data_IF_985056528836
#
_entry.id   IF_985056528836
#
_cell.length_a   1.000
_cell.length_b   1.000
_cell.length_c   1.000
_cell.angle_alpha   90.00
_cell.angle_beta   90.00
_cell.angle_gamma   90.00
#
_symmetry.space_group_name_H-M   'P 1'
#
loop_
_entity.id
_entity.type
_entity.pdbx_description
1 polymer ?
#
# COMPACT_ATOMS: atom_id res chain seq x y z
N UNK A 1 14.10 -3.80 12.55
CA UNK A 1 13.15 -4.66 12.65
C UNK A 1 12.23 -3.92 12.47
N UNK A 2 11.20 -3.25 11.09
CA UNK A 2 10.44 -2.56 11.60
C UNK A 2 10.06 -1.97 10.30
N UNK A 3 10.11 -2.62 8.84
CA UNK A 3 9.39 -2.92 7.60
C UNK A 3 8.19 -3.76 7.43
N UNK A 4 8.64 -5.30 7.64
CA UNK A 4 8.02 -6.09 7.11
C UNK A 4 6.41 -6.61 8.00
N UNK A 5 6.48 -6.29 9.33
CA UNK A 5 5.78 -5.93 10.38
C UNK A 5 4.71 -4.87 10.42
N UNK A 6 5.27 -3.48 9.91
CA UNK A 6 4.49 -3.16 9.52
C UNK A 6 3.29 -3.18 7.95
N UNK A 7 4.02 -3.59 6.68
CA UNK A 7 3.48 -4.19 5.78
C UNK A 7 2.54 -5.08 6.16
N UNK A 8 2.45 -6.29 6.72
CA UNK A 8 1.87 -7.17 7.04
C UNK A 8 0.42 -6.46 7.81
N UNK A 9 0.50 -5.76 8.99
CA UNK A 9 -0.07 -5.21 9.90
C UNK A 9 -1.36 -3.82 9.36
N UNK A 10 -0.63 -3.10 7.87
CA UNK A 10 -1.04 -2.52 7.14
C UNK A 10 -2.21 -3.26 6.12
N UNK A 11 -1.91 -4.21 5.79
CA UNK A 11 -2.76 -5.35 4.87
C UNK A 11 -4.09 -6.10 5.98
N UNK A 12 -3.34 -6.70 7.01
CA UNK A 12 -4.84 -6.83 8.00
C UNK A 12 -5.91 -6.10 8.25
N UNK A 13 -5.39 -4.80 8.81
CA UNK A 13 -5.56 -3.47 8.78
C UNK A 13 -7.12 -3.65 7.49
N UNK A 14 -6.31 -3.29 6.66
CA UNK A 14 -7.21 -3.44 5.03
C UNK A 14 -8.42 -4.44 5.26
N UNK A 15 -8.11 -5.50 5.15
CA UNK A 15 -9.09 -7.03 5.59
C UNK A 15 -9.77 -6.55 6.46
N UNK A 16 -9.72 -5.91 7.48
CA UNK A 16 -10.43 -5.73 8.82
C UNK A 16 -11.76 -4.57 8.20
N UNK A 17 -10.62 -3.78 7.44
CA UNK A 17 -11.62 -2.59 7.12
C UNK A 17 -12.85 -3.21 5.57
N UNK A 18 -12.28 -3.97 4.76
CA UNK A 18 -13.36 -4.61 3.98
C UNK A 18 -14.38 -4.99 4.27
N UNK A 19 -13.82 -6.27 5.49
CA UNK A 19 -15.11 -7.23 6.30
C UNK A 19 -16.00 -5.99 6.99
N UNK A 20 -15.80 -5.01 7.07
CA UNK A 20 -16.92 -4.14 7.81
C UNK A 20 -17.35 -3.42 7.30
N UNK A 21 -16.98 -3.03 6.05
CA UNK A 21 -18.00 -2.22 4.70
C UNK A 21 -18.59 -3.52 4.28
N UNK A 22 -18.25 -4.88 4.39
CA UNK A 22 -18.95 -5.55 3.70
C UNK A 22 -20.11 -6.24 4.66
N UNK A 23 -19.93 -6.02 5.40
CA UNK A 23 -21.26 -6.71 6.42
C UNK A 23 -22.14 -5.85 6.51
N UNK A 24 -22.09 -4.07 6.19
CA UNK A 24 -23.67 -3.20 5.62
C UNK A 24 -24.11 -2.50 7.24
N UNK A 25 -23.24 -2.67 8.19
CA UNK A 25 -23.67 -1.91 9.52
C UNK A 25 -22.95 -1.61 10.25
N UNK A 26 -22.33 -1.08 9.16
CA UNK A 26 -21.67 0.87 9.56
C UNK A 26 -22.90 2.03 9.31
N UNK A 27 -22.29 3.05 9.98
CA UNK A 27 -23.16 4.09 9.95
C UNK A 27 -22.30 4.84 8.63
N UNK A 28 -23.01 6.01 8.22
CA UNK A 28 -22.65 6.49 7.12
C UNK A 28 -21.21 7.38 7.45
N UNK A 29 -21.20 7.97 9.04
CA UNK A 29 -19.92 8.43 9.23
C UNK A 29 -18.45 7.27 8.99
N UNK A 30 -19.23 6.14 9.53
CA UNK A 30 -17.89 4.89 10.49
C UNK A 30 -17.73 4.70 8.73
N UNK A 31 -18.37 4.86 7.81
CA UNK A 31 -18.05 4.14 5.93
C UNK A 31 -16.81 4.59 5.52
N UNK A 32 -17.46 6.53 5.91
CA UNK A 32 -16.29 7.44 5.18
C UNK A 32 -14.81 7.07 5.95
N UNK A 33 -15.37 7.44 7.23
CA UNK A 33 -14.06 7.13 7.88
C UNK A 33 -13.06 5.79 7.35
N UNK A 34 -14.08 5.00 7.33
CA UNK A 34 -13.13 3.52 7.04
C UNK A 34 -12.89 3.41 5.37
N UNK A 35 -13.41 4.02 4.57
CA UNK A 35 -12.90 4.58 3.05
C UNK A 35 -12.00 5.32 3.20
N UNK A 36 -11.75 6.60 3.82
CA UNK A 36 -10.52 7.33 4.26
C UNK A 36 -9.09 6.60 4.63
N UNK A 37 -9.46 5.49 5.62
CA UNK A 37 -8.53 4.60 6.26
C UNK A 37 -7.99 3.66 5.51
N UNK A 38 -8.68 3.02 4.77
CA UNK A 38 -8.70 2.07 3.60
C UNK A 38 -7.70 2.68 2.49
N UNK A 39 -7.61 3.82 2.12
CA UNK A 39 -7.05 4.70 0.86
C UNK A 39 -5.59 4.75 1.69
N UNK A 40 -5.80 5.51 2.63
CA UNK A 40 -4.38 5.56 3.16
C UNK A 40 -3.42 4.21 3.77
N UNK A 41 -3.84 3.36 3.78
CA UNK A 41 -3.60 1.66 4.14
C UNK A 41 -3.23 1.17 2.91
N UNK A 42 -3.75 1.96 1.33
CA UNK A 42 -3.59 1.22 0.32
C UNK A 42 -2.51 1.94 -0.83
N UNK A 43 -2.22 3.47 -0.16
CA UNK A 43 -0.75 4.18 -0.59
C UNK A 43 -0.09 4.06 0.19
N UNK A 44 0.02 3.51 1.58
CA UNK A 44 1.63 2.91 2.63
C UNK A 44 2.08 1.44 1.94
N UNK A 45 0.90 0.87 1.85
CA UNK A 45 1.34 -0.41 0.96
C UNK A 45 2.26 -0.27 -0.29
N UNK A 46 1.61 0.21 -0.98
CA UNK A 46 2.46 0.62 -2.60
C UNK A 46 3.32 1.33 -2.42
N UNK A 47 3.51 2.20 -1.51
CA UNK A 47 4.98 3.04 -0.97
C UNK A 47 6.01 1.51 -0.41
N UNK A 48 5.80 1.32 0.19
CA UNK A 48 6.56 0.00 0.86
C UNK A 48 6.67 -1.30 -0.23
N UNK A 49 5.87 -1.76 -0.92
CA UNK A 49 6.22 -2.33 -2.32
C UNK A 49 7.04 -1.73 -2.87
N UNK A 50 6.86 -0.73 -3.07
CA UNK A 50 7.77 0.16 -4.46
C UNK A 50 9.35 0.13 -3.83
N UNK A 51 9.64 0.28 -2.54
CA UNK A 51 10.92 0.89 -1.81
C UNK A 51 11.36 -1.15 -1.65
N UNK A 52 10.72 -1.94 -1.85
CA UNK A 52 10.90 -3.40 -1.47
C UNK A 52 11.76 -3.73 -2.82
N UNK A 53 11.03 -3.66 -4.37
CA UNK A 53 11.12 -3.29 -5.80
C UNK A 53 12.69 -2.48 -5.68
N UNK A 54 13.00 -1.21 -5.78
CA UNK A 54 13.74 -0.46 -5.77
C UNK A 54 15.53 -1.04 -4.84
N UNK A 55 14.77 -1.82 -3.94
CA UNK A 55 16.22 -2.57 -3.34
C UNK A 55 16.26 -3.97 -3.90
N UNK A 56 15.90 -4.40 -4.71
CA UNK A 56 16.30 -5.76 -5.14
C UNK A 56 16.14 -5.35 -6.58
N UNK A 57 15.84 -4.35 -7.00
CA UNK A 57 16.63 -3.71 -8.23
C UNK A 57 18.57 -3.49 -8.03
N UNK A 58 18.29 -2.68 -7.26
CA UNK A 58 20.18 -2.34 -6.49
C UNK A 58 20.85 -3.34 -6.46
N UNK A 59 19.97 -4.53 -5.78
CA UNK A 59 20.84 -5.66 -5.40
C UNK A 59 21.46 -6.66 -6.64
N UNK A 60 20.40 -6.39 -8.24
CA UNK A 60 20.66 -7.07 -8.92
C UNK A 60 21.93 -6.03 -10.29
N UNK A 61 21.65 -4.98 -9.95
CA UNK A 61 22.49 -4.22 -10.83
C UNK A 61 23.65 -3.42 -10.25
N UNK A 62 23.18 -3.21 -9.08
CA UNK A 62 24.45 -2.67 -8.32
C UNK A 62 24.43 -1.09 -8.04
N UNK A 63 23.51 -0.62 -8.58
CA UNK A 63 23.26 1.12 -8.47
C UNK A 63 21.78 0.99 -8.12
N UNK A 64 22.00 2.70 -7.77
CA UNK A 64 20.10 3.00 -7.00
C UNK A 64 19.97 3.30 -8.56
N UNK A 65 18.57 3.43 -8.33
CA UNK A 65 17.62 4.13 -9.42
C UNK A 65 16.47 4.69 -8.84
N UNK A 66 16.18 5.73 -8.96
CA UNK A 66 15.15 6.58 -8.84
C UNK A 66 13.62 5.53 -9.46
N UNK A 67 12.91 6.33 -8.35
CA UNK A 67 11.35 5.25 -8.55
C UNK A 67 10.73 5.88 -9.30
N UNK A 68 10.92 7.55 -9.31
CA UNK A 68 10.39 8.69 -10.11
C UNK A 68 10.84 8.21 -11.56
N UNK A 69 12.08 7.31 -11.93
CA UNK A 69 12.41 7.20 -13.39
C UNK A 69 11.94 6.17 -14.07
N UNK A 70 11.05 5.02 -13.38
CA UNK A 70 10.68 3.97 -13.49
C UNK A 70 8.91 4.13 -13.46
N UNK A 71 8.43 4.66 -13.49
CA UNK A 71 6.84 5.20 -13.83
C UNK A 71 6.82 5.86 -15.27
N UNK A 72 8.05 5.61 -16.09
CA UNK A 72 7.28 6.09 -17.43
C UNK A 72 7.13 4.70 -18.35
N UNK A 73 6.94 3.86 -18.10
CA UNK A 73 6.72 2.61 -18.70
C UNK A 73 5.57 1.94 -18.64
N UNK A 74 4.80 2.17 -17.21
CA UNK A 74 3.15 1.60 -17.25
C UNK A 74 2.10 2.75 -17.25
N UNK A 75 2.33 3.45 -18.29
CA UNK A 75 0.86 4.33 -18.83
C UNK A 75 -0.45 3.52 -19.37
N UNK A 76 -1.13 3.21 -18.22
CA UNK A 76 -2.21 2.48 -17.89
C UNK A 76 -3.41 4.16 -18.31
N UNK A 77 -4.22 4.38 -19.52
CA UNK A 77 -4.90 4.74 -19.75
C UNK A 77 -6.49 4.43 -18.98
#
# INVERSE_FOLDING_TARGET
MSNENNYEANIKRLEEIIARLEKGEVSLEEGLANFEEGIALVKKCQKDLDRAAQKVQVLQEGELVDLADLKEENGVD
#
